data_IF_697460333061
#
_entry.id   IF_697460333061
#
_cell.length_a   1.000
_cell.length_b   1.000
_cell.length_c   1.000
_cell.angle_alpha   90.00
_cell.angle_beta   90.00
_cell.angle_gamma   90.00
#
_symmetry.space_group_name_H-M   'P 1'
#
loop_
_entity.id
_entity.type
_entity.pdbx_description
1 polymer ?
#
# COMPACT_ATOMS: atom_id res chain seq x y z
N UNK A 1 10.82 -8.71 8.70
CA UNK A 1 10.15 -8.14 7.69
C UNK A 1 11.18 -8.61 6.42
N UNK A 2 11.17 -9.17 5.35
CA UNK A 2 12.40 -9.38 4.37
C UNK A 2 12.42 -8.29 2.63
N UNK A 3 13.00 -6.92 3.57
CA UNK A 3 12.81 -5.50 2.96
C UNK A 3 13.63 -5.30 1.93
N UNK A 4 14.34 -6.82 1.45
CA UNK A 4 15.09 -7.04 0.18
C UNK A 4 14.89 -6.96 -1.12
N UNK A 5 13.34 -7.82 -0.93
CA UNK A 5 12.48 -8.24 -2.21
C UNK A 5 12.03 -6.80 -3.47
N UNK A 6 12.41 -5.83 -2.94
CA UNK A 6 12.24 -4.41 -3.45
C UNK A 6 13.11 -4.03 -4.15
N UNK A 7 14.36 -4.11 -3.67
CA UNK A 7 15.57 -3.49 -4.10
C UNK A 7 15.90 -3.49 -5.99
N UNK A 8 15.82 -2.61 -6.31
CA UNK A 8 16.09 -2.57 -7.40
C UNK A 8 15.18 -2.61 -8.48
N UNK A 9 13.78 -2.55 -7.58
CA UNK A 9 12.11 -2.23 -8.71
C UNK A 9 11.35 -0.86 -8.17
N UNK A 10 11.88 -0.16 -7.41
CA UNK A 10 11.26 1.42 -6.71
C UNK A 10 10.32 1.86 -7.77
N UNK A 11 11.63 2.12 -8.96
CA UNK A 11 10.85 2.94 -9.73
C UNK A 11 10.10 2.28 -11.33
N UNK A 12 10.21 1.16 -11.10
CA UNK A 12 8.92 0.33 -11.67
C UNK A 12 7.82 0.14 -10.86
N UNK A 13 7.65 -0.31 -9.66
CA UNK A 13 6.56 -0.28 -8.83
C UNK A 13 5.62 1.21 -8.72
N UNK A 14 6.52 2.44 -8.56
CA UNK A 14 6.06 3.97 -8.80
C UNK A 14 5.33 4.19 -9.66
N UNK A 15 5.44 3.55 -11.20
CA UNK A 15 5.06 3.54 -12.65
C UNK A 15 3.63 2.69 -12.47
N UNK A 16 3.82 1.73 -11.69
CA UNK A 16 3.13 0.46 -12.78
C UNK A 16 2.02 0.06 -11.84
N UNK A 17 1.71 0.69 -10.28
CA UNK A 17 1.65 0.21 -9.32
C UNK A 17 -0.34 0.92 -9.51
N UNK A 18 -1.59 0.48 -9.38
CA UNK A 18 -2.54 0.85 -9.71
C UNK A 18 -2.96 2.35 -8.59
N UNK A 19 -3.64 3.09 -8.68
CA UNK A 19 -4.10 4.20 -7.42
C UNK A 19 -5.38 3.58 -6.94
N UNK A 20 -6.22 4.28 -6.30
CA UNK A 20 -6.78 3.97 -5.70
C UNK A 20 -8.37 4.58 -5.86
N UNK A 21 -9.79 4.37 -5.92
CA UNK A 21 -10.83 4.67 -6.32
C UNK A 21 -11.22 6.33 -5.93
N UNK A 22 -11.24 7.14 -6.33
CA UNK A 22 -12.09 8.41 -5.77
C UNK A 22 -12.94 8.00 -3.96
N UNK A 23 -13.92 7.00 -4.43
CA UNK A 23 -15.29 6.57 -3.77
C UNK A 23 -14.37 6.15 -2.23
N UNK A 24 -13.20 5.17 -2.70
CA UNK A 24 -12.31 4.94 -1.08
C UNK A 24 -11.47 5.69 -0.77
N UNK A 25 -10.89 7.03 -1.26
CA UNK A 25 -10.27 7.83 -0.63
C UNK A 25 -11.66 9.06 0.53
N UNK A 26 -12.53 9.62 -0.48
CA UNK A 26 -13.44 9.81 0.00
C UNK A 26 -13.79 9.74 1.49
N UNK A 27 -14.33 7.77 1.53
CA UNK A 27 -14.82 7.00 2.22
C UNK A 27 -13.82 7.35 3.29
N UNK A 28 -12.46 7.07 3.43
CA UNK A 28 -11.22 7.65 4.28
C UNK A 28 -10.85 8.74 5.12
N UNK A 29 -11.42 9.76 3.96
CA UNK A 29 -11.29 11.20 4.47
C UNK A 29 -12.51 11.03 5.14
N UNK A 30 -13.39 10.61 5.27
CA UNK A 30 -14.88 10.95 6.19
C UNK A 30 -14.43 10.08 7.62
N UNK A 31 -13.57 8.90 7.68
CA UNK A 31 -13.15 8.33 9.09
C UNK A 31 -12.13 9.35 9.62
N UNK A 32 -11.56 10.56 8.93
CA UNK A 32 -10.53 11.38 9.88
C UNK A 32 -11.29 12.55 10.04
N UNK A 33 -10.50 13.00 11.51
CA UNK A 33 -10.81 14.39 11.96
C UNK A 33 -9.91 15.14 11.10
N UNK A 34 -10.41 16.65 10.83
CA UNK A 34 -9.60 17.92 10.74
C UNK A 34 -8.27 17.81 11.66
N UNK A 35 -7.40 17.99 11.03
CA UNK A 35 -6.04 18.32 11.39
C UNK A 35 -5.15 16.84 12.12
N UNK A 36 -5.94 15.87 12.24
CA UNK A 36 -5.14 14.37 12.19
C UNK A 36 -3.72 14.89 11.71
N UNK A 37 -3.30 13.72 12.60
CA UNK A 37 -1.41 13.46 12.41
C UNK A 37 -1.79 12.05 12.22
N UNK A 38 -1.20 11.84 11.01
CA UNK A 38 -0.97 10.60 10.08
C UNK A 38 -0.25 9.64 10.08
N UNK A 39 0.10 8.18 10.69
CA UNK A 39 1.66 7.57 10.34
C UNK A 39 1.09 6.40 8.91
N UNK A 40 1.81 6.63 8.01
CA UNK A 40 1.24 5.95 6.73
C UNK A 40 3.10 4.58 6.79
N UNK A 41 2.25 3.54 7.06
CA UNK A 41 3.34 2.74 7.68
C UNK A 41 3.84 1.67 6.11
N UNK A 42 4.75 1.62 6.22
CA UNK A 42 4.82 0.41 4.71
C UNK A 42 4.95 1.58 3.78
N UNK A 43 4.95 2.67 3.65
CA UNK A 43 4.86 3.59 2.59
C UNK A 43 5.19 3.21 1.50
N UNK A 44 5.85 2.64 0.98
CA UNK A 44 6.54 2.04 -0.32
C UNK A 44 7.11 3.57 -1.27
N UNK A 45 6.66 3.54 -2.16
CA UNK A 45 7.24 5.29 -2.71
C UNK A 45 6.48 6.08 -2.89
N UNK A 46 5.24 6.24 -2.03
CA UNK A 46 4.34 6.94 -1.56
C UNK A 46 2.84 7.31 -2.57
N UNK A 47 2.54 6.17 -3.23
CA UNK A 47 1.27 6.01 -4.17
C UNK A 47 0.45 6.69 -3.14
N UNK A 48 -0.34 6.01 -2.03
CA UNK A 48 -1.16 5.75 -0.97
C UNK A 48 -1.10 7.69 0.12
N UNK A 49 0.37 7.38 0.32
CA UNK A 49 0.83 8.96 1.29
C UNK A 49 0.74 10.05 0.16
N UNK A 50 0.68 10.22 -1.25
CA UNK A 50 0.81 11.46 -2.06
C UNK A 50 -1.06 12.08 -1.80
N UNK A 51 -1.80 11.08 -2.27
CA UNK A 51 -3.77 10.50 -1.96
C UNK A 51 -3.93 11.48 -0.64
N UNK A 52 -3.25 11.04 0.17
CA UNK A 52 -3.70 11.47 1.99
C UNK A 52 -3.10 13.26 1.78
N UNK A 53 -2.01 13.44 1.42
CA UNK A 53 -0.74 14.83 1.48
C UNK A 53 -2.40 15.73 0.66
N UNK A 54 -2.80 15.90 -0.29
CA UNK A 54 -3.28 16.62 -1.10
C UNK A 54 -4.67 16.75 -0.38
N UNK A 55 -5.47 15.90 0.85
CA UNK A 55 -6.06 16.57 1.66
C UNK A 55 -5.34 17.68 2.88
N UNK A 56 -4.11 17.44 2.73
CA UNK A 56 -3.82 18.73 4.37
C UNK A 56 -3.21 17.69 5.37
N UNK A 57 -3.02 16.74 5.51
CA UNK A 57 -2.88 16.60 7.12
C UNK A 57 -1.19 16.68 6.90
N UNK A 58 -0.86 16.16 8.37
CA UNK A 58 0.39 15.91 8.64
C UNK A 58 0.40 14.69 8.60
N UNK A 59 1.73 14.00 8.03
CA UNK A 59 2.03 12.81 7.33
C UNK A 59 3.50 12.44 8.01
N UNK A 60 3.62 11.04 9.11
CA UNK A 60 4.60 10.47 8.85
C UNK A 60 4.68 9.13 7.54
N UNK A 61 5.20 9.23 6.94
CA UNK A 61 5.73 8.19 5.66
C UNK A 61 6.85 7.21 6.49
N UNK A 62 6.76 6.25 6.91
CA UNK A 62 8.10 5.17 7.62
C UNK A 62 7.89 4.02 6.54
N UNK A 63 9.00 3.75 6.02
CA UNK A 63 9.60 2.94 4.38
C UNK A 63 10.77 2.36 5.30
N UNK A 64 11.23 0.82 5.37
CA UNK A 64 12.49 0.43 5.54
C UNK A 64 13.57 0.72 4.63
N UNK A 65 12.41 0.11 3.30
CA UNK A 65 13.68 -0.24 2.23
C UNK A 65 14.01 0.91 1.71
N UNK A 66 15.22 1.19 1.49
CA UNK A 66 16.44 2.07 1.17
C UNK A 66 15.99 2.40 -0.15
N UNK A 67 15.80 1.97 -1.44
CA UNK A 67 15.37 2.09 -2.64
C UNK A 67 13.63 2.66 -2.78
N UNK A 68 12.88 2.33 -2.15
CA UNK A 68 11.88 2.51 -2.08
C UNK A 68 11.46 3.98 -1.24
N UNK A 69 12.14 4.16 -0.21
CA UNK A 69 12.58 5.34 0.48
C UNK A 69 12.69 6.42 -0.15
N UNK A 70 13.72 6.17 -1.52
CA UNK A 70 14.35 7.15 -1.89
C UNK A 70 13.73 7.49 -3.49
N UNK A 71 12.85 6.71 -3.34
CA UNK A 71 11.17 7.37 -4.51
C UNK A 71 10.62 8.20 -3.43
N UNK A 72 10.08 7.75 -2.46
CA UNK A 72 9.45 8.15 -1.44
C UNK A 72 9.92 10.16 -1.16
N UNK A 73 11.00 9.81 -0.71
CA UNK A 73 11.19 11.10 -0.81
C UNK A 73 11.48 12.20 -1.81
N UNK A 74 11.44 11.43 -3.11
CA UNK A 74 11.56 12.21 -4.66
C UNK A 74 9.92 12.72 -4.31
N UNK A 75 8.68 11.97 -4.53
CA UNK A 75 7.64 11.92 -4.29
C UNK A 75 7.00 12.64 -3.67
N UNK A 76 7.48 12.78 -2.58
CA UNK A 76 6.69 14.19 -1.46
C UNK A 76 7.37 15.19 -1.43
N UNK A 77 8.33 15.49 -2.27
CA UNK A 77 8.96 16.85 -2.49
C UNK A 77 8.12 17.83 -2.64
N UNK A 78 6.99 17.92 -3.56
CA UNK A 78 6.22 18.89 -3.77
C UNK A 78 5.05 18.81 -2.18
N UNK A 79 5.22 18.35 -1.31
CA UNK A 79 4.09 17.93 -0.05
C UNK A 79 5.12 18.42 1.38
N UNK A 80 5.23 19.53 1.95
CA UNK A 80 5.89 20.03 2.87
C UNK A 80 5.24 19.62 4.59
N UNK A 81 4.24 18.70 4.09
CA UNK A 81 3.04 18.50 5.36
C UNK A 81 3.77 17.12 5.21
N UNK A 82 4.35 16.40 4.82
CA UNK A 82 4.64 14.96 4.65
C UNK A 82 6.50 14.64 5.00
N UNK A 83 6.90 14.21 6.06
CA UNK A 83 7.91 13.58 6.86
C UNK A 83 8.12 12.13 6.61
N UNK A 84 9.41 11.64 5.68
CA UNK A 84 9.78 10.54 5.36
C UNK A 84 10.45 9.95 6.60
N UNK A 85 10.32 8.70 6.83
CA UNK A 85 11.18 8.27 8.21
C UNK A 85 11.50 6.80 7.86
N UNK A 86 13.16 6.56 8.24
CA UNK A 86 13.73 5.72 7.96
C UNK A 86 13.00 4.39 9.14
N UNK A 87 12.22 3.31 9.27
CA UNK A 87 11.85 2.59 10.21
C UNK A 87 10.40 1.43 9.67
N UNK A 88 10.55 0.25 10.54
CA UNK A 88 9.97 -0.55 10.16
C UNK A 88 8.32 -0.63 10.85
N UNK A 89 7.44 -1.45 10.44
CA UNK A 89 5.91 -1.80 11.23
C UNK A 89 6.28 -2.21 12.68
N UNK A 90 6.95 -2.66 12.72
CA UNK A 90 7.28 -2.84 14.30
C UNK A 90 8.51 -2.31 15.43
N UNK A 91 8.83 -1.42 14.65
CA UNK A 91 9.58 -0.17 14.94
C UNK A 91 9.81 1.31 14.26
N UNK A 92 8.43 1.98 14.22
CA UNK A 92 8.46 3.48 13.12
C UNK A 92 8.80 4.06 13.63
N UNK A 93 9.81 4.25 14.42
CA UNK A 93 10.90 5.76 15.25
C UNK A 93 9.74 6.55 15.46
N UNK A 94 8.96 6.72 15.64
CA UNK A 94 7.67 7.73 16.11
C UNK A 94 7.91 7.65 17.62
N UNK A 95 7.80 9.29 17.75
CA UNK A 95 7.47 9.10 19.48
C UNK A 95 6.29 8.52 19.80
N UNK A 96 6.10 8.12 21.20
CA UNK A 96 4.91 7.98 22.07
C UNK A 96 3.22 8.45 21.74
N UNK A 97 2.57 7.79 21.68
CA UNK A 97 0.92 8.72 21.45
C UNK A 97 1.28 10.24 20.67
N UNK A 98 1.68 9.81 19.52
CA UNK A 98 2.13 10.94 19.03
C UNK A 98 1.08 11.24 17.56
N UNK A 99 0.35 9.85 16.93
CA UNK A 99 -0.71 9.88 15.74
C UNK A 99 -1.63 9.63 16.24
N UNK A 100 -2.90 10.54 15.38
CA UNK A 100 -4.46 9.66 15.61
C UNK A 100 -4.49 8.87 14.67
N UNK A 101 -4.03 8.58 13.51
CA UNK A 101 -4.46 7.23 12.52
C UNK A 101 -3.06 6.71 12.29
N UNK A 102 -3.46 5.39 12.04
CA UNK A 102 -2.33 4.94 11.47
C UNK A 102 -2.75 3.90 10.55
N UNK A 103 -1.63 4.47 8.63
CA UNK A 103 -2.95 3.68 7.55
C UNK A 103 -1.40 2.71 7.16
N UNK A 104 -2.28 1.91 6.62
CA UNK A 104 -0.54 0.91 5.62
C UNK A 104 -1.84 0.71 4.41
N UNK A 105 -1.05 0.86 3.21
CA UNK A 105 -1.73 0.11 1.66
C UNK A 105 -0.81 -0.74 1.03
N UNK A 106 -1.63 -1.86 1.01
CA UNK A 106 -0.90 -3.03 0.37
C UNK A 106 0.14 -3.44 0.89
N UNK A 107 0.71 -3.24 2.73
CA UNK A 107 1.71 -3.80 2.91
C UNK A 107 1.33 -4.69 4.24
N UNK A 108 0.07 -4.57 5.26
CA UNK A 108 0.10 -5.28 6.51
C UNK A 108 0.52 -7.24 6.01
N UNK A 109 0.46 -7.38 4.83
CA UNK A 109 1.04 -8.82 4.53
C UNK A 109 2.42 -8.74 5.13
N UNK A 110 2.93 -8.35 5.10
CA UNK A 110 4.60 -8.13 4.82
C UNK A 110 5.15 -7.52 6.71
N UNK A 111 3.75 -7.37 7.59
CA UNK A 111 4.26 -7.66 8.93
C UNK A 111 3.78 -8.29 9.93
N UNK A 112 4.72 -8.35 11.52
CA UNK A 112 4.21 -9.20 11.90
C UNK A 112 3.26 -8.71 12.76
N UNK A 113 1.98 -9.13 12.99
CA UNK A 113 0.81 -8.68 13.62
C UNK A 113 1.00 -8.22 15.12
N UNK A 114 1.33 -9.04 15.48
CA UNK A 114 1.73 -8.77 17.37
C UNK A 114 2.55 -7.63 17.77
N UNK A 115 3.67 -7.78 17.01
CA UNK A 115 4.71 -6.60 17.16
C UNK A 115 4.16 -5.61 16.65
N UNK A 116 3.80 -5.33 15.44
CA UNK A 116 2.70 -4.18 14.46
C UNK A 116 1.62 -3.59 15.23
N UNK A 117 0.83 -4.60 15.86
CA UNK A 117 -0.38 -4.02 16.74
C UNK A 117 0.19 -3.87 18.39
N UNK A 118 0.97 -3.86 19.07
CA UNK A 118 2.18 -3.39 19.70
C UNK A 118 2.41 -2.09 19.63
N UNK A 119 3.10 -1.60 18.35
CA UNK A 119 3.67 -0.67 18.10
C UNK A 119 2.47 0.34 18.27
N UNK A 120 1.46 0.31 17.20
CA UNK A 120 0.05 0.78 16.88
C UNK A 120 -0.33 1.85 18.37
N UNK A 121 0.00 0.56 19.11
CA UNK A 121 -0.47 0.90 20.86
C UNK A 121 0.35 2.06 21.03
N UNK A 122 1.66 1.73 20.52
CA UNK A 122 2.44 2.81 21.34
C UNK A 122 2.94 4.01 20.78
N UNK A 123 2.72 3.98 19.74
CA UNK A 123 2.69 5.60 18.85
C UNK A 123 1.44 6.12 18.65
N UNK A 124 0.68 5.50 18.50
CA UNK A 124 -1.14 5.76 18.62
C UNK A 124 -1.51 6.69 20.08
N UNK A 125 -2.14 8.30 19.84
CA UNK A 125 -3.08 8.36 20.72
C UNK A 125 -4.01 7.29 21.24
N UNK A 126 -4.61 7.87 22.59
CA UNK A 126 -5.98 6.83 23.47
C UNK A 126 -7.08 6.56 21.88
N UNK A 127 -7.46 5.69 21.80
CA UNK A 127 -8.30 5.38 20.71
C UNK A 127 -7.85 5.59 19.22
N UNK A 128 -6.96 5.18 18.58
CA UNK A 128 -6.00 5.57 17.65
C UNK A 128 -6.87 4.61 16.21
N UNK A 129 -7.36 5.18 15.43
CA UNK A 129 -8.12 4.72 13.92
C UNK A 129 -7.03 3.98 13.52
N UNK A 130 -6.84 2.53 13.03
CA UNK A 130 -6.17 1.57 12.00
C UNK A 130 -6.81 1.26 10.86
N UNK A 131 -6.60 1.75 9.58
CA UNK A 131 -6.67 1.71 8.03
C UNK A 131 -6.19 0.60 7.56
N UNK A 132 -6.28 0.10 6.70
CA UNK A 132 -5.46 -1.02 6.05
C UNK A 132 -6.45 -1.00 4.73
N UNK A 133 -5.60 -1.31 3.70
CA UNK A 133 -6.04 -0.46 2.27
C UNK A 133 -5.47 -1.42 1.26
N UNK A 134 -6.49 -2.64 0.58
CA UNK A 134 -6.17 -3.36 -0.88
C UNK A 134 -6.99 -3.26 -2.22
N UNK A 135 -6.48 -3.47 -3.28
CA UNK A 135 -6.81 -3.89 -4.33
C UNK A 135 -6.41 -5.43 -4.48
N UNK A 136 -7.86 -5.51 -4.53
CA UNK A 136 -8.06 -6.70 -5.04
C UNK A 136 -8.42 -7.57 -5.89
N UNK A 137 -8.05 -8.40 -7.10
CA UNK A 137 -8.12 -8.85 -8.15
C UNK A 137 -9.26 -10.06 -8.06
N UNK A 138 -10.31 -10.17 -8.14
CA UNK A 138 -11.74 -11.23 -7.91
C UNK A 138 -10.35 -12.59 -8.71
N UNK A 139 -10.16 -13.79 -7.72
CA UNK A 139 -9.66 -14.87 -8.06
C UNK A 139 -8.12 -14.91 -8.35
N UNK A 140 -7.69 -14.10 -7.83
CA UNK A 140 -6.39 -14.01 -7.71
C UNK A 140 -5.47 -13.81 -6.33
N UNK A 141 -4.21 -14.10 -6.30
CA UNK A 141 -3.21 -14.84 -4.89
C UNK A 141 -3.34 -13.24 -3.76
N UNK A 142 -3.34 -12.12 -4.65
CA UNK A 142 -3.35 -10.88 -3.63
C UNK A 142 -5.03 -11.41 -2.50
N UNK A 143 -6.43 -11.57 -2.95
CA UNK A 143 -6.87 -12.26 -1.93
C UNK A 143 -6.13 -13.17 -0.76
N UNK A 144 -5.67 -14.08 -0.95
CA UNK A 144 -5.64 -14.91 -0.17
C UNK A 144 -4.68 -14.16 0.93
N UNK A 145 -3.72 -13.21 0.52
CA UNK A 145 -2.21 -12.68 1.87
C UNK A 145 -3.29 -11.35 2.34
N UNK A 146 -4.10 -10.64 1.28
CA UNK A 146 -4.47 -9.05 2.12
C UNK A 146 -5.61 -10.32 3.24
N UNK A 147 -6.32 -10.99 2.86
CA UNK A 147 -7.35 -11.74 4.00
C UNK A 147 -6.41 -11.96 5.14
N UNK A 148 -5.20 -12.99 4.83
CA UNK A 148 -5.10 -13.70 6.05
C UNK A 148 -4.62 -12.52 7.02
N UNK A 149 -3.93 -11.35 6.51
CA UNK A 149 -3.20 -10.48 7.45
C UNK A 149 -4.42 -9.39 8.01
N UNK A 150 -5.01 -9.33 6.96
CA UNK A 150 -6.23 -8.41 7.82
C UNK A 150 -7.07 -9.53 9.38
N UNK A 151 -7.31 -10.79 8.96
CA UNK A 151 -7.95 -11.57 9.81
C UNK A 151 -7.37 -11.53 10.96
N UNK A 152 -5.81 -11.89 11.22
CA UNK A 152 -4.92 -12.08 12.11
C UNK A 152 -4.65 -10.52 12.80
N UNK A 153 -4.62 -9.70 11.86
CA UNK A 153 -4.49 -8.34 12.91
C UNK A 153 -5.66 -7.47 13.37
N UNK A 154 -6.61 -7.75 12.42
CA UNK A 154 -8.08 -6.84 13.21
C UNK A 154 -8.68 -7.76 13.99
N UNK A 155 -9.49 -7.03 14.91
CA UNK A 155 -10.35 -7.87 15.67
C UNK A 155 -11.65 -8.16 15.25
N UNK A 156 -12.09 -6.58 14.90
CA UNK A 156 -13.34 -6.33 14.43
C UNK A 156 -13.64 -5.25 13.23
N UNK A 157 -13.28 -5.15 12.46
CA UNK A 157 -12.77 -4.51 11.32
C UNK A 157 -14.15 -3.69 11.03
N UNK A 158 -14.34 -2.83 10.93
CA UNK A 158 -15.51 -2.18 9.56
C UNK A 158 -14.90 -2.15 8.20
N UNK A 159 -15.22 -2.74 7.46
CA UNK A 159 -15.04 -3.18 6.10
C UNK A 159 -15.57 -2.83 4.98
N UNK A 160 -15.04 -1.85 3.94
CA UNK A 160 -15.94 -1.53 2.83
C UNK A 160 -15.35 -1.91 1.46
N UNK A 161 -16.30 -2.25 0.40
CA UNK A 161 -15.86 -2.48 -0.90
C UNK A 161 -15.88 -1.42 -1.45
N UNK A 162 -15.12 -1.27 -2.80
CA UNK A 162 -15.66 0.33 -3.87
C UNK A 162 -14.78 -1.14 -5.32
N UNK A 163 -15.66 -0.69 -6.29
CA UNK A 163 -15.52 -1.05 -7.53
C UNK A 163 -13.94 -0.31 -8.10
N UNK A 164 -12.89 -0.60 -8.29
CA UNK A 164 -11.65 -0.37 -9.28
C UNK A 164 -11.28 -0.62 -10.53
N UNK A 165 -12.11 -0.77 -11.60
CA UNK A 165 -11.82 -1.66 -12.88
C UNK A 165 -10.83 -0.96 -13.06
N UNK A 166 -9.40 -1.58 -13.27
CA UNK A 166 -8.12 -1.14 -14.44
C UNK A 166 -8.31 -1.86 -15.82
N UNK A 167 -7.55 -0.78 -16.40
CA UNK A 167 -7.67 -0.26 -17.89
C UNK A 167 -6.37 -0.27 -18.02
N UNK A 168 -5.53 -1.34 -19.14
CA UNK A 168 -4.04 -1.76 -19.18
C UNK A 168 -3.82 -1.50 -20.99
N UNK A 169 -3.44 -0.66 -21.53
CA UNK A 169 -2.90 -0.73 -22.84
C UNK A 169 -1.76 -2.22 -22.20
N UNK A 170 -0.77 -2.87 -23.40
CA UNK A 170 0.19 -3.29 -23.60
C UNK A 170 1.57 -3.00 -22.74
N UNK A 171 1.60 -1.58 -23.45
CA UNK A 171 3.14 -1.07 -22.54
C UNK A 171 2.53 -1.40 -21.01
N UNK A 172 1.54 -0.38 -20.29
CA UNK A 172 1.37 -0.16 -19.35
C UNK A 172 0.77 -1.81 -18.67
N UNK A 173 0.25 -2.90 -19.23
CA UNK A 173 0.10 -4.64 -18.55
C UNK A 173 1.41 -4.80 -18.41
N UNK A 174 2.63 -4.29 -19.20
CA UNK A 174 3.73 -4.78 -19.49
C UNK A 174 4.60 -4.38 -17.92
N UNK A 175 4.24 -3.06 -17.62
CA UNK A 175 4.73 -2.50 -16.49
C UNK A 175 4.28 -3.08 -14.89
N UNK A 176 2.95 -3.22 -15.44
CA UNK A 176 2.56 -3.58 -13.81
C UNK A 176 2.80 -5.27 -13.81
N UNK A 177 2.72 -6.20 -14.57
CA UNK A 177 3.21 -7.42 -14.16
C UNK A 177 5.03 -8.34 -14.72
N UNK A 178 5.20 -7.05 -14.07
CA UNK A 178 7.21 -7.09 -13.77
C UNK A 178 7.33 -6.66 -12.89
N UNK A 179 6.19 -5.86 -11.98
CA UNK A 179 6.46 -4.73 -11.00
C UNK A 179 6.15 -5.63 -9.38
N UNK A 180 5.78 -7.10 -9.80
CA UNK A 180 5.51 -7.54 -8.59
C UNK A 180 6.74 -7.94 -7.86
N UNK A 181 7.05 -8.15 -6.45
CA UNK A 181 7.98 -8.42 -5.88
C UNK A 181 8.80 -10.10 -5.87
N UNK A 182 8.04 -10.99 -6.44
CA UNK A 182 8.39 -12.05 -6.91
C UNK A 182 8.76 -11.99 -8.17
N UNK A 183 8.83 -11.17 -9.33
CA UNK A 183 8.59 -11.13 -11.13
C UNK A 183 10.44 -11.43 -11.32
N UNK A 184 10.91 -11.55 -11.85
CA UNK A 184 12.32 -11.52 -12.74
C UNK A 184 12.41 -10.62 -12.82
N UNK A 185 13.81 -10.10 -11.86
CA UNK A 185 14.70 -9.03 -13.04
C UNK A 185 15.08 -9.36 -14.18
N UNK A 186 15.69 -7.79 -14.72
CA UNK A 186 15.82 -7.93 -16.52
C UNK A 186 17.38 -8.82 -16.63
N UNK A 187 17.59 -8.78 -15.23
CA UNK A 187 18.93 -10.08 -15.40
C UNK A 187 19.24 -11.20 -14.88
N UNK A 188 17.71 -11.77 -14.46
CA UNK A 188 17.17 -13.11 -13.96
C UNK A 188 17.21 -14.01 -15.27
N UNK A 189 17.89 -15.14 -15.10
CA UNK A 189 17.55 -15.99 -16.69
C UNK A 189 16.09 -16.31 -16.94
N UNK A 190 14.81 -15.93 -15.90
CA UNK A 190 13.67 -16.86 -16.15
C UNK A 190 12.51 -15.26 -17.04
N UNK A 191 13.50 -13.93 -17.11
CA UNK A 191 13.00 -12.66 -17.19
C UNK A 191 12.25 -12.96 -19.21
N UNK A 192 13.31 -13.14 -20.43
CA UNK A 192 11.99 -13.04 -21.52
C UNK A 192 11.18 -14.26 -21.46
N UNK A 193 11.10 -15.27 -20.71
CA UNK A 193 10.35 -16.47 -20.57
C UNK A 193 8.82 -15.62 -19.77
N UNK A 194 9.12 -14.93 -18.43
CA UNK A 194 8.29 -14.38 -18.25
C UNK A 194 7.77 -13.26 -19.20
N UNK A 195 8.30 -12.12 -19.88
CA UNK A 195 7.72 -11.46 -20.86
C UNK A 195 7.37 -11.74 -21.92
N UNK A 196 7.52 -12.98 -22.24
CA UNK A 196 6.69 -13.40 -23.53
C UNK A 196 5.19 -14.30 -22.94
N UNK A 197 5.26 -14.94 -21.85
CA UNK A 197 4.05 -15.34 -21.55
C UNK A 197 3.15 -13.80 -20.70
N UNK A 198 3.67 -13.00 -20.70
CA UNK A 198 2.79 -11.33 -20.15
C UNK A 198 2.22 -10.95 -21.72
N UNK A 199 2.70 -10.81 -22.48
CA UNK A 199 2.56 -10.74 -24.03
C UNK A 199 1.69 -11.01 -24.62
N UNK A 200 1.67 -13.10 -24.04
CA UNK A 200 0.70 -13.80 -24.57
C UNK A 200 -0.89 -13.76 -24.28
N UNK A 201 -0.82 -13.50 -22.47
CA UNK A 201 -1.69 -13.09 -21.99
C UNK A 201 -2.45 -11.77 -22.64
N UNK A 202 -1.20 -11.14 -22.89
CA UNK A 202 -2.22 -9.50 -23.72
C UNK A 202 -2.61 -9.91 -24.73
N UNK A 203 -2.31 -10.80 -25.29
CA UNK A 203 -2.80 -10.65 -26.76
C UNK A 203 -4.18 -11.93 -26.78
N UNK A 204 -4.61 -13.04 -25.68
CA UNK A 204 -4.82 -13.75 -25.75
C UNK A 204 -6.31 -12.78 -25.39
N UNK A 205 -6.29 -11.73 -24.39
CA UNK A 205 -7.25 -11.41 -23.22
C UNK A 205 -7.75 -9.73 -23.72
N UNK A 206 -7.15 -8.96 -24.77
CA UNK A 206 -7.26 -7.79 -24.85
C UNK A 206 -8.63 -7.41 -26.15
N UNK A 207 -9.34 -6.33 -25.40
CA UNK A 207 -10.14 -5.91 -26.02
C UNK A 207 -9.81 -4.67 -26.73
N UNK A 208 -10.20 -4.10 -28.07
CA UNK A 208 -9.76 -3.17 -28.41
C UNK A 208 -8.18 -2.22 -28.05
N UNK A 209 -7.48 -3.55 -28.26
CA UNK A 209 -6.12 -2.95 -27.52
C UNK A 209 -5.80 -2.81 -25.75
N UNK A 210 -7.16 -3.05 -25.39
CA UNK A 210 -7.28 -3.18 -23.59
C UNK A 210 -7.34 -4.55 -23.20
N UNK A 211 -6.51 -4.89 -22.12
CA UNK A 211 -7.42 -5.28 -20.84
C UNK A 211 -7.88 -4.80 -19.79
N UNK A 212 -8.93 -5.14 -19.59
CA UNK A 212 -10.00 -4.71 -18.39
C UNK A 212 -9.59 -5.84 -16.88
N UNK A 213 -9.46 -5.80 -15.84
CA UNK A 213 -9.26 -6.55 -14.46
C UNK A 213 -10.09 -5.43 -13.82
N UNK A 214 -11.35 -6.54 -13.68
CA UNK A 214 -12.08 -5.95 -12.27
C UNK A 214 -11.07 -6.32 -11.11
N UNK A 215 -11.41 -5.25 -9.97
CA UNK A 215 -10.33 -4.79 -9.24
C UNK A 215 -11.15 -4.34 -8.46
N UNK A 216 -10.87 -4.52 -6.88
CA UNK A 216 -12.22 -4.00 -5.55
C UNK A 216 -11.44 -3.86 -5.19
N UNK A 217 -11.47 -2.97 -4.62
CA UNK A 217 -10.87 -1.49 -3.20
C UNK A 217 -11.31 -2.02 -2.18
N UNK A 218 -10.50 -2.68 -1.40
CA UNK A 218 -11.21 -3.16 0.01
C UNK A 218 -10.78 -2.23 1.41
N UNK A 219 -11.27 -1.56 1.95
CA UNK A 219 -11.31 -0.60 3.32
C UNK A 219 -11.00 -1.45 4.39
N UNK A 220 -10.20 -1.62 5.03
CA UNK A 220 -10.47 -2.04 6.30
C UNK A 220 -10.15 -1.14 7.79
N UNK A 221 -11.15 -0.54 8.83
CA UNK A 221 -10.61 0.75 9.93
C UNK A 221 -10.89 -0.44 11.11
N UNK A 222 -10.53 -0.41 11.75
CA UNK A 222 -10.44 -0.23 13.26
C UNK A 222 -9.83 0.36 14.52
N UNK A 223 -10.61 1.11 15.56
CA UNK A 223 -9.95 1.82 16.69
C UNK A 223 -9.08 0.90 17.58
N UNK A 224 -7.93 1.16 17.68
CA UNK A 224 -7.36 0.60 18.68
C UNK A 224 -7.50 1.29 19.72
N UNK A 225 -8.17 0.44 21.23
CA UNK A 225 -8.17 1.29 22.54
C UNK A 225 -6.63 0.33 23.25
N UNK A 226 -6.25 1.19 23.98
CA UNK A 226 -5.04 0.87 25.25
C UNK A 226 -6.29 0.66 25.83
N UNK A 227 -5.84 -0.76 26.29
CA UNK A 227 -6.61 -1.80 27.44
C UNK A 227 -6.04 -0.70 28.84
N UNK A 228 -6.55 -0.48 29.60
CA UNK A 228 -6.58 0.12 31.00
C UNK A 228 -5.53 -0.62 31.51
#
# INVERSE_FOLDING_TARGET
MNTEIFTGKAKAYAKARPGYPDAAMEYIRELMQPQAVIADIGAGTGKFTVSLARYGYDIFAVEPNVDMRGELIKTMTPFPNVKVLDGSAEATTLPNHSVDIITCAQALHWFDPEAFRTECRRIGKPDVLVIAIYNNTPGGSSIAYSKQSTDVFFKSPTVREFPNPMYYTRESWLQYMTSHSHDPLPSDPGYDKHIAEVNAIFDSENVDGLICREVVTKVYSERIRMSL
#
